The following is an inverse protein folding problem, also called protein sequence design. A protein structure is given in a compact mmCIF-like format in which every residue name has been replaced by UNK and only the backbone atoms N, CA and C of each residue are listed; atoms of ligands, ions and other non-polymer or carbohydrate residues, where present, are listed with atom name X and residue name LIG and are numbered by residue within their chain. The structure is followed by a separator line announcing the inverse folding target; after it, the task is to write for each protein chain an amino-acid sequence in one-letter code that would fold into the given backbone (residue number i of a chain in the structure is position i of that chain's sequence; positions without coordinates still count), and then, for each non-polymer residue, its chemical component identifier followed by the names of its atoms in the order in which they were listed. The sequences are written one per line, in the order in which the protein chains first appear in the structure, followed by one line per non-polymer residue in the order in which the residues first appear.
data_IF_132758842680
#
_entry.id   IF_132758842680
#
_cell.length_a   1.000
_cell.length_b   1.000
_cell.length_c   1.000
_cell.angle_alpha   90.00
_cell.angle_beta   90.00
_cell.angle_gamma   90.00
#
_symmetry.space_group_name_H-M   'P 1'
#
loop_
_entity.id
_entity.type
_entity.pdbx_description
1 polymer ?
#
# COMPACT_ATOMS: atom_id res chain seq x y z
N UNK A 1 4.56 39.54 25.23
CA UNK A 1 5.04 39.34 24.01
C UNK A 1 5.41 37.15 23.88
N UNK A 2 4.35 37.21 22.89
CA UNK A 2 4.27 35.46 22.44
C UNK A 2 5.88 34.78 22.26
N UNK A 3 5.60 33.93 22.21
CA UNK A 3 6.87 33.12 21.89
C UNK A 3 6.27 31.79 22.13
N UNK A 4 5.57 31.44 20.90
CA UNK A 4 5.50 29.65 20.69
C UNK A 4 6.53 29.23 19.62
N UNK A 5 7.22 28.14 20.28
CA UNK A 5 8.13 27.08 19.64
C UNK A 5 7.40 26.43 19.22
N UNK A 6 6.75 26.77 17.45
CA UNK A 6 6.07 25.13 17.00
C UNK A 6 7.32 23.77 16.27
N UNK A 7 7.03 23.25 17.51
CA UNK A 7 7.15 22.08 17.20
C UNK A 7 7.49 21.64 15.45
N UNK A 8 7.29 21.91 14.24
CA UNK A 8 6.99 22.21 13.15
C UNK A 8 8.10 21.46 12.09
N UNK A 9 9.09 20.86 12.66
CA UNK A 9 10.24 20.53 12.13
C UNK A 9 10.01 18.40 11.59
N UNK A 10 9.77 18.39 12.79
CA UNK A 10 9.32 16.84 12.75
C UNK A 10 8.37 16.55 11.80
N UNK A 11 6.96 17.11 11.90
CA UNK A 11 6.23 16.96 10.81
C UNK A 11 6.35 16.85 9.59
N UNK A 12 6.82 17.84 9.38
CA UNK A 12 7.17 18.01 7.61
C UNK A 12 8.43 16.99 7.34
N UNK A 13 9.53 16.45 8.30
CA UNK A 13 10.45 15.52 7.65
C UNK A 13 9.71 14.16 7.69
N UNK A 14 8.99 13.70 8.55
CA UNK A 14 8.07 12.59 8.49
C UNK A 14 6.97 12.55 7.20
N UNK A 15 6.69 13.62 6.98
CA UNK A 15 5.62 13.60 5.54
C UNK A 15 6.38 13.38 4.55
N UNK A 16 7.55 13.74 4.75
CA UNK A 16 8.56 13.83 3.36
C UNK A 16 9.40 12.28 3.22
N UNK A 17 9.74 11.83 4.29
CA UNK A 17 10.17 10.32 4.59
C UNK A 17 9.00 9.56 4.23
N UNK A 18 7.82 9.50 4.52
CA UNK A 18 7.03 8.37 4.46
C UNK A 18 6.27 8.73 2.57
N UNK A 19 6.23 9.68 2.10
CA UNK A 19 6.02 10.05 0.90
C UNK A 19 6.81 9.50 -0.13
N UNK A 20 8.18 9.44 0.14
CA UNK A 20 9.14 8.50 -0.51
C UNK A 20 9.20 7.06 -0.27
N UNK A 21 9.24 6.89 0.95
CA UNK A 21 9.29 4.90 1.26
C UNK A 21 7.82 4.83 0.61
N UNK A 22 6.75 5.46 0.37
CA UNK A 22 5.51 5.39 -0.50
C UNK A 22 5.38 4.90 -1.76
N UNK A 23 6.41 6.28 -2.40
CA UNK A 23 6.87 5.86 -3.63
C UNK A 23 7.55 4.74 -3.98
N UNK A 24 8.49 4.67 -3.37
CA UNK A 24 9.12 3.23 -3.46
C UNK A 24 8.52 2.23 -3.75
N UNK A 25 7.97 1.91 -2.77
CA UNK A 25 7.02 0.83 -2.71
C UNK A 25 5.37 0.70 -3.85
N UNK A 26 5.08 1.79 -4.22
CA UNK A 26 4.30 1.63 -4.99
C UNK A 26 4.55 1.63 -6.69
N UNK A 27 6.07 2.12 -6.89
CA UNK A 27 6.94 1.78 -7.80
C UNK A 27 6.63 0.57 -8.52
N UNK A 28 5.98 0.36 -9.87
CA UNK A 28 5.91 -0.59 -10.58
C UNK A 28 6.91 -1.86 -10.55
N UNK A 29 8.67 -0.96 -10.25
CA UNK A 29 9.76 -1.91 -10.30
C UNK A 29 9.87 -1.72 -8.86
N UNK A 30 9.25 -1.92 -7.82
CA UNK A 30 9.74 -2.45 -6.34
C UNK A 30 9.91 -3.89 -6.44
N UNK A 31 9.88 -4.09 -5.16
CA UNK A 31 10.15 -5.45 -4.94
C UNK A 31 8.80 -5.82 -4.98
N UNK A 32 7.55 -4.93 -4.21
CA UNK A 32 6.17 -5.25 -5.08
C UNK A 32 5.78 -5.73 -5.74
N UNK A 33 6.08 -4.59 -6.53
CA UNK A 33 5.53 -4.47 -7.84
C UNK A 33 5.76 -5.91 -8.78
N UNK A 34 7.07 -6.51 -8.25
CA UNK A 34 8.14 -7.47 -8.82
C UNK A 34 8.01 -9.01 -7.83
N UNK A 35 6.85 -9.06 -7.14
CA UNK A 35 7.36 -9.74 -5.99
C UNK A 35 7.31 -11.14 -6.63
N UNK A 36 8.51 -11.79 -5.88
CA UNK A 36 9.22 -13.14 -6.15
C UNK A 36 9.31 -14.15 -4.96
N UNK A 37 8.04 -14.60 -4.89
CA UNK A 37 7.93 -15.69 -3.25
C UNK A 37 8.78 -17.09 -3.84
N UNK A 38 9.62 -17.20 -4.47
CA UNK A 38 10.57 -18.09 -4.47
C UNK A 38 11.93 -17.91 -4.12
N UNK A 39 12.23 -16.46 -3.68
CA UNK A 39 12.75 -15.65 -3.57
C UNK A 39 13.06 -14.66 -2.22
N UNK A 40 13.56 -15.25 -1.80
CA UNK A 40 13.48 -15.01 0.38
C UNK A 40 13.78 -13.38 0.45
N UNK A 41 14.93 -13.27 -0.24
CA UNK A 41 15.34 -11.90 -0.22
C UNK A 41 14.63 -11.13 -0.68
N UNK A 42 13.86 -10.90 -1.76
CA UNK A 42 12.85 -10.22 -2.20
C UNK A 42 11.44 -9.88 -1.46
N UNK A 43 11.01 -10.65 -0.73
CA UNK A 43 9.60 -11.20 0.22
C UNK A 43 10.44 -10.06 1.71
N UNK A 44 11.63 -10.42 1.71
CA UNK A 44 11.83 -9.76 3.41
C UNK A 44 12.15 -8.28 2.89
N UNK A 45 12.94 -8.03 1.47
CA UNK A 45 12.82 -6.40 1.52
C UNK A 45 11.48 -5.85 1.44
N UNK A 46 10.92 -6.34 0.38
CA UNK A 46 9.19 -5.96 0.66
C UNK A 46 8.40 -5.68 2.17
N UNK A 47 8.51 -6.99 3.30
CA UNK A 47 8.24 -6.83 4.44
C UNK A 47 8.97 -5.75 5.30
N UNK A 48 9.77 -5.33 5.25
CA UNK A 48 11.15 -4.75 5.45
C UNK A 48 10.53 -3.44 5.20
N UNK A 49 10.34 -2.75 4.09
CA UNK A 49 9.87 -1.46 3.41
C UNK A 49 8.66 -1.73 3.88
N UNK A 50 7.22 -2.26 3.85
CA UNK A 50 6.09 -2.35 4.94
C UNK A 50 6.15 -2.15 5.99
N UNK A 51 7.55 -2.90 7.20
CA UNK A 51 7.39 -2.02 8.30
C UNK A 51 7.69 -0.75 8.69
N UNK A 52 8.63 -0.18 7.88
CA UNK A 52 9.29 1.11 7.73
C UNK A 52 8.06 2.14 7.42
N UNK A 53 7.74 2.09 6.44
CA UNK A 53 6.11 2.49 5.83
C UNK A 53 4.98 3.01 7.30
N UNK A 54 4.48 1.90 7.63
CA UNK A 54 4.22 1.49 9.03
C UNK A 54 4.83 2.44 10.43
N UNK A 55 5.95 2.70 10.31
CA UNK A 55 6.90 3.40 11.39
C UNK A 55 6.94 4.69 11.53
N UNK A 56 6.75 5.28 10.18
CA UNK A 56 7.35 6.74 9.70
C UNK A 56 5.94 7.39 9.47
N UNK A 57 4.97 6.67 9.48
CA UNK A 57 3.43 7.12 8.92
C UNK A 57 3.08 8.25 10.07
N UNK A 58 2.90 9.58 9.22
CA UNK A 58 2.33 10.78 9.77
C UNK A 58 0.91 10.27 10.17
N UNK A 59 0.73 11.09 11.51
CA UNK A 59 -0.36 10.92 12.53
C UNK A 59 -1.75 11.07 11.84
N UNK A 60 -1.90 11.31 10.96
CA UNK A 60 -3.08 11.75 10.36
C UNK A 60 -3.68 10.53 9.57
N UNK A 61 -2.35 9.10 9.16
CA UNK A 61 -3.23 8.29 8.61
C UNK A 61 -2.54 7.39 9.30
N UNK A 62 -1.31 7.51 10.28
CA UNK A 62 -0.78 6.12 11.18
C UNK A 62 -1.41 4.65 11.10
N UNK A 63 -2.38 5.16 11.58
CA UNK A 63 -3.85 3.48 11.65
C UNK A 63 -4.04 2.72 10.56
N UNK A 64 -4.41 3.78 9.60
CA UNK A 64 -4.87 3.28 8.14
C UNK A 64 -3.57 2.49 7.71
N UNK A 65 -2.27 3.43 7.61
CA UNK A 65 -0.78 2.89 7.27
C UNK A 65 -0.50 1.66 7.30
N UNK A 66 -0.32 1.41 9.43
CA UNK A 66 0.05 0.17 9.96
C UNK A 66 -1.05 -0.77 9.94
N UNK A 67 -2.16 -0.66 9.79
CA UNK A 67 -3.54 -1.39 9.29
C UNK A 67 -2.86 -2.24 7.91
N UNK A 68 -2.63 -1.81 7.01
CA UNK A 68 -2.87 -2.22 5.90
C UNK A 68 -1.14 -2.92 5.47
N UNK A 69 -0.08 -1.92 5.88
CA UNK A 69 1.29 -2.91 6.13
C UNK A 69 1.45 -4.18 7.06
N UNK A 70 0.39 -4.26 8.36
CA UNK A 70 0.72 -5.59 9.01
C UNK A 70 -0.22 -6.36 8.00
N UNK A 71 -1.11 -5.88 7.54
CA UNK A 71 -2.28 -7.43 6.38
C UNK A 71 -1.67 -7.57 5.75
N UNK A 72 -0.52 -6.65 4.77
CA UNK A 72 0.45 -7.82 3.69
C UNK A 72 1.87 -8.03 4.37
N UNK A 73 2.20 -7.80 5.48
CA UNK A 73 3.52 -8.32 5.96
C UNK A 73 2.64 -10.10 6.45
N UNK A 74 1.73 -10.16 7.24
CA UNK A 74 1.06 -11.53 7.53
C UNK A 74 1.22 -12.39 5.87
N UNK A 75 0.27 -12.02 5.13
CA UNK A 75 0.07 -12.79 3.72
C UNK A 75 1.28 -12.72 3.29
N UNK A 76 2.41 -12.08 2.91
CA UNK A 76 3.72 -12.14 2.68
C UNK A 76 4.33 -13.05 3.24
N UNK A 77 4.76 -13.15 4.65
CA UNK A 77 4.83 -14.06 5.53
C UNK A 77 4.22 -15.61 5.38
N UNK A 78 2.99 -15.58 5.04
CA UNK A 78 2.57 -16.57 5.45
C UNK A 78 2.57 -17.30 3.64
N UNK A 79 2.54 -17.05 2.66
CA UNK A 79 2.40 -17.09 1.19
C UNK A 79 3.76 -17.84 1.28
N UNK A 80 4.94 -17.24 1.97
CA UNK A 80 6.53 -17.93 1.68
C UNK A 80 6.51 -19.57 2.19
N UNK A 81 5.75 -19.03 3.68
CA UNK A 81 5.98 -20.54 4.62
C UNK A 81 5.47 -21.96 4.19
N UNK A 82 4.49 -21.46 3.36
CA UNK A 82 4.05 -22.57 2.12
C UNK A 82 4.72 -22.63 0.91
N UNK A 83 3.96 -24.36 -0.11
CA UNK A 83 4.57 -24.59 -1.12
C UNK A 83 4.14 -23.48 -2.13
N UNK A 84 4.28 -23.67 -3.15
CA UNK A 84 3.54 -22.97 -4.48
C UNK A 84 2.22 -23.42 -4.93
N UNK A 85 1.99 -24.64 -4.46
CA UNK A 85 0.52 -25.19 -4.90
C UNK A 85 -0.57 -24.77 -4.28
N UNK A 86 0.04 -24.35 -2.80
CA UNK A 86 -0.73 -24.20 -1.14
C UNK A 86 -1.13 -22.31 -1.11
N UNK A 87 -0.35 -21.67 -2.25
CA UNK A 87 -0.33 -19.70 -1.69
C UNK A 87 -1.61 -19.63 -2.52
N UNK A 88 -2.51 -19.68 -3.20
CA UNK A 88 -3.91 -19.36 -3.69
C UNK A 88 -4.75 -19.98 -2.41
N UNK A 89 -4.80 -20.96 -2.21
CA UNK A 89 -5.82 -21.37 -0.74
C UNK A 89 -5.75 -20.38 0.50
N UNK A 90 -4.33 -20.14 0.67
CA UNK A 90 -3.76 -19.39 1.70
C UNK A 90 -4.04 -18.22 1.80
N UNK A 91 -3.76 -17.42 0.54
CA UNK A 91 -4.78 -16.24 0.38
C UNK A 91 -6.45 -16.29 0.71
N UNK A 92 -6.43 -16.78 0.00
CA UNK A 92 -8.26 -16.64 0.06
C UNK A 92 -8.38 -16.44 1.32
N UNK A 93 -8.07 -17.37 2.21
CA UNK A 93 -8.18 -17.28 4.32
C UNK A 93 -8.57 -15.94 4.82
N UNK A 94 -7.32 -14.61 3.90
CA UNK A 94 -6.83 -13.43 4.19
C UNK A 94 -8.06 -12.33 3.84
N UNK A 95 -9.55 -13.24 2.61
CA UNK A 95 -10.66 -11.84 2.45
C UNK A 95 -11.15 -11.17 3.20
N UNK A 96 -11.38 -11.74 4.23
CA UNK A 96 -12.45 -10.52 5.37
C UNK A 96 -11.05 -9.75 5.74
N UNK A 97 -10.09 -9.88 5.99
CA UNK A 97 -9.18 -9.03 6.27
C UNK A 97 -8.72 -7.97 5.11
N UNK A 98 -8.73 -8.44 4.01
CA UNK A 98 -8.30 -7.60 3.02
C UNK A 98 -9.87 -6.32 2.94
N UNK A 99 -10.89 -6.98 3.20
CA UNK A 99 -12.00 -6.08 2.74
C UNK A 99 -11.88 -5.95 4.16
N UNK A 100 -11.85 -5.67 5.11
CA UNK A 100 -12.02 -5.02 6.36
C UNK A 100 -10.56 -3.77 6.13
N UNK A 101 -9.62 -4.40 5.79
CA UNK A 101 -8.69 -2.70 4.85
C UNK A 101 -8.90 -2.08 4.00
N UNK A 102 -10.24 -2.19 3.29
CA UNK A 102 -10.06 -1.62 2.20
C UNK A 102 -10.16 -0.26 2.49
N UNK A 103 -11.28 0.37 3.17
CA UNK A 103 -10.98 1.47 3.63
C UNK A 103 -9.77 2.47 4.08
N UNK A 104 -8.96 1.79 4.66
CA UNK A 104 -7.59 1.91 4.82
C UNK A 104 -6.79 2.00 3.57
N UNK A 105 -6.64 1.06 2.94
CA UNK A 105 -5.82 1.11 1.81
C UNK A 105 -6.43 2.03 1.07
N UNK A 106 -7.76 2.68 0.36
CA UNK A 106 -8.25 4.26 -0.19
C UNK A 106 -7.85 5.30 0.67
N UNK A 107 -7.72 5.85 2.22
CA UNK A 107 -7.47 6.52 2.69
C UNK A 107 -5.97 6.44 2.33
N UNK A 108 -4.89 5.72 2.31
CA UNK A 108 -3.44 5.51 2.13
C UNK A 108 -3.24 6.09 0.66
N UNK A 109 -4.19 5.46 -0.35
CA UNK A 109 -4.03 5.54 -2.02
C UNK A 109 -4.43 7.55 -2.19
N UNK A 110 -5.75 7.97 -1.35
CA UNK A 110 -6.07 9.26 -1.41
C UNK A 110 -4.42 10.46 -0.84
N UNK A 111 -3.97 9.60 0.61
CA UNK A 111 -3.25 10.64 1.02
C UNK A 111 -1.60 10.51 -0.21
N UNK A 112 -1.52 9.51 -0.23
CA UNK A 112 -0.09 9.56 -1.58
C UNK A 112 -0.53 10.19 -2.84
N UNK A 113 -1.89 10.82 -2.70
CA UNK A 113 -2.14 11.62 -4.25
C UNK A 113 -2.08 12.69 -4.03
N UNK A 114 -2.87 13.08 -2.94
CA UNK A 114 -2.88 14.78 -2.20
C UNK A 114 -1.45 15.60 -2.12
N UNK A 115 -1.07 14.52 -0.96
CA UNK A 115 0.11 14.80 -0.52
C UNK A 115 1.19 14.59 -0.35
N UNK A 116 1.51 13.58 -1.40
CA UNK A 116 3.00 12.78 -1.70
C UNK A 116 2.83 13.19 -3.57
N UNK A 117 1.79 13.27 -4.14
CA UNK A 117 1.64 13.74 -5.46
C UNK A 117 2.01 12.40 -6.44
N UNK A 118 1.74 11.26 -5.85
CA UNK A 118 1.51 9.89 -6.36
C UNK A 118 0.53 9.56 -7.12
N UNK A 119 0.34 9.10 -8.37
CA UNK A 119 -0.72 8.41 -9.19
C UNK A 119 -1.05 7.13 -9.01
N UNK A 120 -1.20 6.72 -8.26
CA UNK A 120 -1.99 4.94 -8.41
C UNK A 120 -2.74 4.87 -9.75
N UNK A 121 -2.59 3.42 -10.16
CA UNK A 121 -3.47 2.58 -10.59
C UNK A 121 -4.90 2.43 -9.82
N UNK A 122 -5.58 2.86 -9.29
CA UNK A 122 -6.62 2.60 -8.25
C UNK A 122 -7.67 1.00 -9.06
N UNK A 123 -7.95 0.14 -7.98
CA UNK A 123 -8.35 -0.97 -8.23
C UNK A 123 -9.98 -0.78 -8.26
N UNK A 124 -10.27 0.55 -7.30
CA UNK A 124 -11.51 0.88 -7.01
C UNK A 124 -11.83 1.69 -7.86
N UNK A 125 -11.53 2.19 -9.10
CA UNK A 125 -11.80 3.33 -9.65
C UNK A 125 -12.22 2.57 -11.28
N UNK A 126 -13.84 2.95 -11.02
CA UNK A 126 -14.57 2.47 -12.56
C UNK A 126 -13.76 2.59 -13.75
N UNK A 127 -13.37 1.42 -14.61
CA UNK A 127 -13.27 1.26 -15.71
C UNK A 127 -14.27 2.32 -16.38
N UNK A 128 -13.03 3.25 -16.97
CA UNK A 128 -13.58 4.35 -18.06
C UNK A 128 -13.29 3.61 -19.70
N UNK A 129 -12.75 2.48 -19.84
CA UNK A 129 -13.37 1.56 -21.18
C UNK A 129 -14.59 1.95 -21.61
N UNK A 130 -15.10 2.62 -22.76
CA UNK A 130 -16.18 2.59 -23.32
C UNK A 130 -16.24 1.13 -23.53
N UNK A 131 -17.45 0.31 -22.93
CA UNK A 131 -17.76 -0.68 -24.03
C UNK A 131 -17.93 -0.34 -24.69
N UNK A 132 -17.62 -1.26 -26.09
CA UNK A 132 -17.91 -0.92 -27.98
C UNK A 132 -19.11 -1.32 -27.56
N UNK A 133 -19.97 -0.02 -27.75
CA UNK A 133 -21.31 0.37 -28.38
C UNK A 133 -21.76 -0.82 -29.28
N UNK A 134 -22.57 -1.75 -29.00
CA UNK A 134 -23.61 -2.66 -30.07
C UNK A 134 -23.45 -2.02 -31.45
N UNK A 135 -23.03 -1.53 -32.25
CA UNK A 135 -23.49 -1.23 -33.48
C UNK A 135 -25.18 -1.95 -33.34
N UNK A 136 -26.00 -1.79 -33.00
CA UNK A 136 -27.12 -1.88 -33.42
C UNK A 136 -27.81 -0.67 -34.85
N UNK A 137 -27.68 -1.50 -35.29
CA UNK A 137 -28.14 -1.10 -37.10
C UNK A 137 -29.51 -0.91 -36.41
N UNK A 138 -29.82 0.13 -36.97
CA UNK A 138 -30.97 0.75 -37.70
C UNK A 138 -31.41 1.91 -38.17
#
# INVERSE_FOLDING_TARGET
MTGFACSTDSVEENSSSFCRALEILANPNSSLGNLDFDNPKSVNQTVADLIELGEIAPASIADDTQSVASLYEDILLKLVSVSPNQRTNELRKFQNELDNVTTAARALESYGEIECGLVFTSPFEPSTVPTPSEIQDE
#
